data_IF_640412183937
#
_entry.id   IF_640412183937
#
_cell.length_a   1.000
_cell.length_b   1.000
_cell.length_c   1.000
_cell.angle_alpha   90.00
_cell.angle_beta   90.00
_cell.angle_gamma   90.00
#
_symmetry.space_group_name_H-M   'P 1'
#
loop_
_entity.id
_entity.type
_entity.pdbx_description
1 polymer ?
#
# COMPACT_ATOMS: atom_id res chain seq x y z
N UNK A 1 -8.98 -0.28 -2.13
CA UNK A 1 -9.61 1.19 -1.55
C UNK A 1 -9.60 2.16 -2.70
N UNK A 2 -8.49 2.43 -3.12
CA UNK A 2 -9.03 3.61 -3.99
C UNK A 2 -10.11 2.88 -5.61
N UNK A 3 -9.60 1.75 -6.07
CA UNK A 3 -10.46 1.67 -7.17
C UNK A 3 -11.40 1.00 -6.80
N UNK A 4 -12.06 0.38 -5.85
CA UNK A 4 -13.58 -0.64 -5.34
C UNK A 4 -12.46 -1.97 -5.84
N UNK A 5 -13.66 -3.06 -5.01
CA UNK A 5 -13.38 -4.15 -5.01
C UNK A 5 -13.08 -5.23 -6.49
N UNK A 6 -13.63 -4.78 -7.30
CA UNK A 6 -14.15 -5.34 -8.71
C UNK A 6 -12.78 -4.99 -9.22
N UNK A 7 -11.47 -4.00 -9.11
CA UNK A 7 -10.81 -3.72 -9.78
C UNK A 7 -8.97 -3.65 -9.32
N UNK A 8 -9.14 -4.42 -8.04
CA UNK A 8 -7.93 -4.85 -6.94
C UNK A 8 -8.08 -6.17 -6.95
N UNK A 9 -6.88 -6.46 -6.74
CA UNK A 9 -6.49 -7.91 -5.80
C UNK A 9 -6.75 -7.82 -4.58
N UNK A 10 -6.86 -8.84 -3.71
CA UNK A 10 -7.67 -9.02 -2.78
C UNK A 10 -6.14 -8.89 -1.79
N UNK A 11 -6.71 -7.68 -0.63
CA UNK A 11 -5.16 -7.50 0.14
C UNK A 11 -6.24 -8.01 1.83
N UNK A 12 -5.13 -8.72 2.91
CA UNK A 12 -4.95 -8.90 4.15
C UNK A 12 -4.59 -7.95 5.06
N UNK A 13 -3.63 -7.50 4.61
CA UNK A 13 -3.38 -6.18 5.79
C UNK A 13 -3.46 -4.62 5.07
N UNK A 14 -3.00 -4.04 6.15
CA UNK A 14 -3.31 -2.60 6.16
C UNK A 14 -1.88 -1.80 5.96
N UNK A 15 -1.35 -1.19 5.41
CA UNK A 15 0.06 -1.01 5.75
C UNK A 15 -0.66 0.53 5.76
N UNK A 16 0.26 1.27 6.71
CA UNK A 16 0.08 2.85 6.95
C UNK A 16 1.63 3.57 7.28
N UNK A 17 1.47 4.86 7.30
CA UNK A 17 2.56 5.92 7.63
C UNK A 17 2.48 6.80 8.38
N UNK A 18 2.77 7.54 9.34
CA UNK A 18 2.63 8.33 10.28
C UNK A 18 4.02 8.94 10.32
N UNK A 19 3.80 10.81 10.38
CA UNK A 19 4.96 11.66 10.89
C UNK A 19 5.12 11.44 12.07
N UNK A 20 4.08 10.77 13.58
CA UNK A 20 4.86 10.87 14.73
C UNK A 20 5.44 9.30 15.03
N UNK A 21 5.24 9.21 16.44
CA UNK A 21 5.80 7.70 16.40
C UNK A 21 5.02 6.44 16.54
N UNK A 22 5.19 5.52 15.47
CA UNK A 22 4.89 4.35 15.60
C UNK A 22 3.84 4.11 16.63
N UNK A 23 4.18 3.72 17.60
CA UNK A 23 4.12 3.11 19.26
C UNK A 23 2.69 4.26 19.38
N UNK A 24 3.02 5.68 19.31
CA UNK A 24 2.25 6.77 19.46
C UNK A 24 1.22 6.77 18.83
N UNK A 25 1.18 6.33 17.70
CA UNK A 25 0.30 6.26 16.55
C UNK A 25 -0.72 5.08 17.11
N UNK A 26 -0.35 3.96 17.63
CA UNK A 26 -0.68 2.40 17.66
C UNK A 26 -1.51 2.94 19.58
N UNK A 27 -0.80 3.54 19.94
CA UNK A 27 -1.83 4.10 21.21
C UNK A 27 -2.57 5.05 20.77
N UNK A 28 -3.07 6.12 20.16
CA UNK A 28 -4.00 6.79 19.25
C UNK A 28 -5.14 5.89 19.17
N UNK A 29 -4.98 4.78 18.18
CA UNK A 29 -5.89 4.32 17.55
C UNK A 29 -6.75 3.15 18.25
N UNK A 30 -5.79 2.50 19.30
CA UNK A 30 -6.09 2.16 20.57
C UNK A 30 -7.43 2.71 21.13
N UNK A 31 -6.98 3.69 21.57
CA UNK A 31 -8.03 4.85 22.38
C UNK A 31 -9.25 4.97 21.78
N UNK A 32 -9.14 5.07 20.33
CA UNK A 32 -10.45 5.43 19.26
C UNK A 32 -11.01 3.80 19.00
N UNK A 33 -10.24 3.08 18.90
CA UNK A 33 -10.67 1.56 19.16
C UNK A 33 -11.78 0.85 20.18
N UNK A 34 -11.36 1.76 21.18
CA UNK A 34 -12.03 1.22 22.15
C UNK A 34 -12.63 2.43 22.58
N UNK A 35 -13.04 3.57 22.64
CA UNK A 35 -14.35 4.14 22.43
C UNK A 35 -15.83 3.41 21.77
N UNK A 36 -15.47 2.90 20.67
CA UNK A 36 -15.97 1.59 19.95
C UNK A 36 -17.07 2.93 18.87
N UNK A 37 -17.69 1.88 17.63
CA UNK A 37 -18.62 2.77 16.66
C UNK A 37 -19.42 1.57 16.61
N UNK A 38 -21.13 2.21 16.41
CA UNK A 38 -21.91 1.01 16.03
C UNK A 38 -22.16 -0.24 16.25
N UNK A 39 -21.05 -0.39 18.01
CA UNK A 39 -21.44 -1.70 18.17
C UNK A 39 -20.02 -2.26 18.12
N UNK A 40 -19.64 -1.66 17.18
CA UNK A 40 -17.71 -2.60 16.94
C UNK A 40 -17.10 -2.14 18.70
N UNK A 41 -15.93 -2.48 18.47
CA UNK A 41 -15.11 -1.94 19.42
C UNK A 41 -13.74 -2.80 19.40
N UNK A 42 -12.36 -2.03 19.99
CA UNK A 42 -11.34 -3.17 19.18
C UNK A 42 -10.13 -2.45 20.41
N UNK A 43 -8.60 -3.05 19.55
CA UNK A 43 -7.76 -3.13 20.54
C UNK A 43 -6.53 -3.13 20.06
N UNK A 44 -5.52 -2.72 19.84
CA UNK A 44 -4.24 -2.76 18.93
C UNK A 44 -3.16 -3.22 19.50
N UNK A 45 -2.72 -4.57 19.35
CA UNK A 45 -1.84 -5.31 20.05
C UNK A 45 -0.28 -5.56 19.34
N UNK A 46 0.44 -5.16 19.83
CA UNK A 46 1.92 -5.15 19.10
C UNK A 46 2.31 -6.34 19.04
N UNK A 47 3.09 -6.36 17.52
CA UNK A 47 3.94 -7.96 17.30
C UNK A 47 5.27 -7.93 17.34
N UNK A 48 5.85 -9.06 17.48
CA UNK A 48 7.23 -8.66 17.05
C UNK A 48 7.74 -8.55 15.87
N UNK A 49 8.38 -6.89 15.78
CA UNK A 49 9.07 -6.61 13.92
C UNK A 49 9.87 -7.79 13.41
N UNK A 50 9.99 -7.75 12.28
CA UNK A 50 10.97 -7.96 11.74
C UNK A 50 12.18 -7.92 11.56
N UNK A 51 12.93 -8.82 12.03
CA UNK A 51 14.73 -8.07 11.67
C UNK A 51 15.66 -8.36 10.45
N UNK A 52 15.04 -7.78 8.94
CA UNK A 52 15.99 -7.94 8.04
C UNK A 52 17.24 -6.97 7.99
N UNK A 53 17.71 -8.41 7.52
CA UNK A 53 19.69 -8.04 7.53
C UNK A 53 19.76 -6.65 7.28
N UNK A 54 20.38 -5.77 7.13
CA UNK A 54 20.41 -4.86 5.87
C UNK A 54 19.36 -3.67 6.30
N UNK A 55 18.51 -3.29 6.76
CA UNK A 55 17.64 -2.71 7.29
C UNK A 55 17.70 -2.08 8.66
N UNK A 56 18.33 -0.36 8.56
CA UNK A 56 18.10 0.11 10.34
C UNK A 56 17.00 0.32 10.77
N UNK A 57 17.28 -0.32 12.27
CA UNK A 57 15.71 -0.55 12.87
C UNK A 57 14.37 0.01 13.11
N UNK A 58 15.63 1.99 12.93
CA UNK A 58 14.66 3.19 12.47
C UNK A 58 13.48 3.08 11.30
N UNK A 59 13.98 1.94 10.62
CA UNK A 59 13.21 2.31 9.12
C UNK A 59 12.37 1.00 8.75
N UNK A 60 12.63 0.16 10.39
CA UNK A 60 11.65 -1.62 10.08
C UNK A 60 10.03 -0.88 10.56
N UNK A 61 9.35 -1.53 9.82
CA UNK A 61 7.92 -0.94 9.91
C UNK A 61 7.52 -2.41 11.16
N UNK A 62 6.78 -1.51 12.07
CA UNK A 62 5.88 -1.67 13.34
C UNK A 62 4.69 -2.61 13.28
N UNK A 63 4.64 -3.81 13.23
CA UNK A 63 3.52 -4.86 13.17
C UNK A 63 2.65 -4.79 14.59
N UNK A 64 1.25 -4.83 14.15
CA UNK A 64 -0.06 -4.56 15.11
C UNK A 64 -0.71 -5.68 14.60
N UNK A 65 -1.83 -6.41 15.20
CA UNK A 65 -3.24 -6.61 15.37
C UNK A 65 -4.13 -5.92 15.70
N UNK A 66 -4.54 -5.43 15.02
CA UNK A 66 -5.86 -4.62 15.41
C UNK A 66 -6.98 -5.69 15.61
N UNK A 67 -7.67 -6.27 17.07
CA UNK A 67 -8.24 -6.91 17.06
C UNK A 67 -9.63 -6.37 17.46
N UNK A 68 -10.63 -6.95 16.45
CA UNK A 68 -12.02 -6.15 16.86
C UNK A 68 -12.93 -7.07 17.34
N UNK A 69 -13.76 -6.91 17.99
CA UNK A 69 -15.45 -6.97 18.76
C UNK A 69 -16.67 -6.36 17.91
N UNK A 70 -17.68 -7.24 17.76
CA UNK A 70 -18.48 -6.75 17.78
C UNK A 70 -19.66 -7.17 18.41
N UNK A 71 -20.56 -6.40 19.51
CA UNK A 71 -21.15 -6.29 20.77
C UNK A 71 -20.61 -7.38 21.88
N UNK A 72 -19.67 -6.73 22.09
CA UNK A 72 -18.69 -7.46 22.84
C UNK A 72 -17.95 -9.07 22.21
N UNK A 73 -18.56 -9.75 21.80
CA UNK A 73 -17.81 -11.11 20.66
C UNK A 73 -16.70 -10.78 19.68
N UNK A 74 -15.57 -11.32 19.89
CA UNK A 74 -15.06 -11.43 18.86
C UNK A 74 -15.39 -11.51 17.16
N UNK A 75 -14.53 -10.53 16.87
CA UNK A 75 -15.20 -10.64 15.09
C UNK A 75 -13.71 -10.92 13.88
N UNK A 76 -12.72 -10.04 14.54
CA UNK A 76 -11.45 -10.18 13.27
C UNK A 76 -10.29 -9.61 14.04
N UNK A 77 -9.39 -9.87 13.01
CA UNK A 77 -8.48 -9.21 13.48
C UNK A 77 -7.84 -9.06 11.97
N UNK A 78 -7.29 -7.77 12.07
CA UNK A 78 -6.64 -7.11 10.80
C UNK A 78 -5.35 -6.92 11.34
N UNK A 79 -4.40 -7.62 10.53
CA UNK A 79 -2.24 -6.93 10.51
C UNK A 79 -3.02 -5.38 10.10
N UNK A 80 -1.78 -5.08 10.84
CA UNK A 80 -1.45 -3.53 10.71
C UNK A 80 -0.07 -3.40 10.66
N UNK A 81 0.09 -2.80 9.83
CA UNK A 81 1.83 -1.96 9.38
C UNK A 81 2.32 -1.05 9.72
N UNK A 82 2.76 -0.47 10.56
CA UNK A 82 3.21 1.27 10.81
C UNK A 82 4.56 1.87 10.56
N UNK A 83 4.28 2.45 9.24
CA UNK A 83 5.87 2.85 9.03
C UNK A 83 5.96 4.42 9.32
N UNK A 84 7.45 4.75 9.23
CA UNK A 84 7.12 6.32 9.58
C UNK A 84 7.41 6.81 8.44
N UNK A 85 7.30 8.29 8.05
CA UNK A 85 7.15 9.40 7.31
C UNK A 85 8.91 8.95 6.42
N UNK A 86 8.92 8.16 5.36
CA UNK A 86 10.41 8.27 4.74
C UNK A 86 10.51 9.70 4.09
N UNK A 87 9.58 10.28 3.45
CA UNK A 87 9.98 11.72 2.52
C UNK A 87 8.91 12.94 2.65
N UNK A 88 7.88 12.78 3.33
CA UNK A 88 7.71 13.98 4.50
C UNK A 88 6.01 13.86 3.59
N UNK A 89 5.90 12.94 2.33
CA UNK A 89 4.43 12.73 1.98
C UNK A 89 3.28 12.64 3.19
N UNK A 90 2.87 11.59 4.12
CA UNK A 90 2.34 11.70 4.84
C UNK A 90 1.47 12.69 5.04
N UNK A 91 1.74 13.40 5.78
CA UNK A 91 1.02 14.80 5.92
C UNK A 91 0.21 15.77 4.85
N UNK A 92 0.73 15.00 3.66
CA UNK A 92 -0.11 15.03 2.10
C UNK A 92 -1.55 14.22 1.44
N UNK A 93 -1.87 13.73 2.57
CA UNK A 93 -2.44 12.27 2.11
C UNK A 93 -3.93 13.32 1.38
N UNK A 94 -4.01 12.23 -0.12
CA UNK A 94 -4.90 12.38 -0.98
C UNK A 94 -6.43 11.44 0.07
N UNK A 95 -7.27 12.61 0.31
CA UNK A 95 -8.70 12.21 1.13
C UNK A 95 -9.58 11.77 -0.40
N UNK A 96 -9.77 10.30 0.12
CA UNK A 96 -10.68 9.48 -1.02
C UNK A 96 -11.93 9.39 -0.21
N UNK A 97 -13.46 9.31 -0.82
CA UNK A 97 -14.44 8.90 -0.74
C UNK A 97 -14.47 7.15 -0.80
N UNK A 98 -14.78 6.31 0.06
CA UNK A 98 -15.27 5.07 0.04
C UNK A 98 -16.59 4.42 -0.73
N UNK A 99 -16.70 4.93 -1.64
CA UNK A 99 -18.24 4.64 -2.35
C UNK A 99 -18.56 3.07 -1.92
N UNK A 100 -17.64 1.94 -2.66
CA UNK A 100 -17.95 0.68 -2.21
C UNK A 100 -18.05 0.34 -1.09
N UNK A 101 -17.55 1.17 0.11
CA UNK A 101 -17.26 0.63 1.78
C UNK A 101 -18.81 1.41 1.95
N UNK A 102 -19.42 2.70 1.46
CA UNK A 102 -20.46 3.34 1.66
C UNK A 102 -21.68 2.24 1.49
N UNK A 103 -21.80 1.48 0.28
CA UNK A 103 -22.79 1.32 -0.34
C UNK A 103 -23.16 -0.09 0.70
N UNK A 104 -21.76 -1.23 0.84
CA UNK A 104 -21.62 -1.72 1.68
C UNK A 104 -22.22 -1.48 2.98
N UNK A 105 -22.41 -0.44 3.79
CA UNK A 105 -22.35 0.23 5.24
C UNK A 105 -23.97 0.23 4.94
N UNK A 106 -24.10 0.82 3.92
CA UNK A 106 -25.98 1.41 4.01
C UNK A 106 -26.81 0.30 3.84
N UNK A 107 -26.13 -0.87 3.04
CA UNK A 107 -26.54 -1.88 3.26
C UNK A 107 -27.05 -2.82 4.46
N UNK A 108 -26.16 -2.64 5.24
CA UNK A 108 -26.24 -2.85 6.63
C UNK A 108 -26.92 -1.97 8.00
N UNK A 109 -27.53 -0.81 7.27
CA UNK A 109 -27.95 -0.03 8.05
C UNK A 109 -26.67 1.11 8.69
N UNK A 110 -25.55 0.69 8.54
CA UNK A 110 -24.72 1.94 9.50
C UNK A 110 -24.29 3.01 8.58
N UNK A 111 -23.77 4.03 9.23
CA UNK A 111 -23.64 5.13 9.04
C UNK A 111 -22.28 5.05 7.85
N UNK A 112 -22.18 6.02 7.27
CA UNK A 112 -21.07 6.52 6.23
C UNK A 112 -20.21 6.32 6.94
N UNK A 113 -18.81 5.85 6.31
CA UNK A 113 -17.90 5.67 6.95
C UNK A 113 -17.01 7.16 6.34
N UNK A 114 -17.20 7.57 5.26
CA UNK A 114 -16.46 8.80 4.92
C UNK A 114 -15.57 8.52 3.99
N UNK A 115 -14.19 9.55 4.44
CA UNK A 115 -13.42 9.88 3.37
C UNK A 115 -12.39 8.86 4.02
N UNK A 116 -11.44 8.26 3.47
CA UNK A 116 -9.77 7.93 4.27
C UNK A 116 -8.74 8.26 3.44
N UNK A 117 -8.00 9.12 4.60
CA UNK A 117 -6.35 9.38 4.32
C UNK A 117 -5.74 7.97 3.09
N UNK A 118 -4.96 8.26 2.43
CA UNK A 118 -4.57 7.32 1.60
C UNK A 118 -3.34 8.28 1.12
N UNK A 119 -1.81 7.23 0.87
CA UNK A 119 -1.27 8.16 0.64
C UNK A 119 -1.74 8.07 -0.89
N UNK A 120 -0.30 9.67 -1.15
CA UNK A 120 -0.24 10.17 -2.32
C UNK A 120 -0.29 9.54 -3.89
N UNK A 121 -0.86 9.47 -4.97
CA UNK A 121 -0.61 8.35 -5.54
C UNK A 121 0.85 8.02 -6.20
N UNK A 122 1.46 9.23 -6.42
CA UNK A 122 2.77 9.22 -6.93
C UNK A 122 3.94 9.15 -6.00
N UNK A 123 3.49 9.13 -4.61
CA UNK A 123 4.38 8.10 -3.49
C UNK A 123 3.62 6.55 -3.50
N UNK A 124 2.74 6.16 -4.27
CA UNK A 124 2.26 4.85 -4.41
C UNK A 124 3.35 4.16 -5.40
N UNK A 125 3.44 4.66 -6.48
CA UNK A 125 4.00 4.42 -7.43
C UNK A 125 5.50 4.47 -7.54
N UNK A 126 6.24 5.23 -6.88
CA UNK A 126 7.55 5.49 -6.50
C UNK A 126 7.48 4.32 -5.62
N UNK A 127 7.06 3.62 -4.20
CA UNK A 127 6.74 3.13 -3.43
C UNK A 127 7.08 1.27 -4.36
N UNK A 128 6.26 1.25 -5.32
CA UNK A 128 6.39 0.20 -6.26
C UNK A 128 6.96 -0.21 -7.28
N UNK A 129 7.62 0.75 -7.79
CA UNK A 129 8.89 0.75 -8.94
C UNK A 129 9.99 0.65 -7.55
N UNK A 130 10.40 1.37 -6.85
CA UNK A 130 11.22 0.71 -5.95
C UNK A 130 11.56 -0.56 -5.29
N UNK A 131 10.26 -1.13 -5.20
CA UNK A 131 10.01 -2.39 -4.77
C UNK A 131 10.20 -3.47 -5.82
N UNK A 132 9.88 -3.39 -6.91
CA UNK A 132 9.24 -4.29 -7.83
C UNK A 132 11.21 -4.50 -8.58
N UNK A 133 12.12 -3.21 -8.53
CA UNK A 133 13.15 -3.37 -9.26
C UNK A 133 14.33 -3.97 -7.85
N UNK A 134 13.68 -3.77 -7.08
CA UNK A 134 14.72 -4.27 -5.53
C UNK A 134 14.82 -5.73 -5.34
N UNK A 135 15.29 -6.75 -4.71
CA UNK A 135 15.70 -7.76 -4.59
C UNK A 135 15.10 -8.51 -4.22
N UNK A 136 13.88 -8.15 -3.44
CA UNK A 136 12.82 -9.23 -3.39
C UNK A 136 11.64 -9.54 -4.46
N UNK A 137 10.89 -10.29 -3.46
CA UNK A 137 9.80 -11.39 -4.84
C UNK A 137 9.12 -10.03 -4.30
N UNK A 138 8.45 -9.20 -5.85
CA UNK A 138 7.51 -8.39 -5.39
C UNK A 138 7.00 -8.17 -6.96
N UNK A 139 6.63 -9.45 -7.69
CA UNK A 139 6.10 -9.35 -9.15
C UNK A 139 4.76 -8.70 -8.83
N UNK A 140 3.96 -9.03 -7.86
CA UNK A 140 2.61 -8.39 -7.65
C UNK A 140 2.52 -6.82 -7.60
N UNK A 141 3.58 -6.10 -7.65
CA UNK A 141 3.68 -4.65 -7.86
C UNK A 141 3.62 -4.22 -9.58
N UNK A 142 4.16 -5.29 -10.29
CA UNK A 142 3.58 -5.23 -11.76
C UNK A 142 1.89 -4.92 -12.04
N UNK A 143 1.12 -6.12 -11.25
CA UNK A 143 0.41 -5.88 -11.48
C UNK A 143 -0.98 -4.48 -11.45
N UNK A 144 -0.39 -4.36 -9.96
CA UNK A 144 -0.61 -2.70 -8.86
C UNK A 144 -0.25 -1.77 -9.72
N UNK A 145 0.78 -1.50 -10.01
CA UNK A 145 1.46 -0.67 -11.00
C UNK A 145 0.37 -0.46 -12.35
N UNK A 146 -0.28 -1.17 -13.07
CA UNK A 146 -0.96 -1.69 -14.10
C UNK A 146 -1.93 -1.05 -14.16
N UNK A 147 -2.96 -1.44 -12.62
CA UNK A 147 -4.12 -1.32 -12.23
C UNK A 147 -3.85 0.54 -11.58
N UNK A 148 -3.30 0.80 -11.11
CA UNK A 148 -3.18 2.64 -10.83
C UNK A 148 -3.16 2.99 -12.18
N UNK A 149 -1.85 2.84 -13.26
CA UNK A 149 -1.92 3.62 -14.69
C UNK A 149 -3.41 3.23 -15.48
N UNK A 150 -3.89 2.54 -15.04
CA UNK A 150 -5.22 2.02 -15.85
C UNK A 150 -6.73 2.78 -15.32
N UNK A 151 -6.45 3.32 -14.14
CA UNK A 151 -7.55 3.96 -13.51
C UNK A 151 -7.33 5.26 -12.98
N UNK A 152 -6.46 5.74 -13.28
CA UNK A 152 -5.78 7.11 -12.59
C UNK A 152 -4.91 8.03 -13.40
N UNK A 153 -5.12 9.36 -13.28
CA UNK A 153 -4.41 10.36 -14.27
C UNK A 153 -3.49 10.66 -13.37
N UNK A 154 -1.86 10.24 -13.56
CA UNK A 154 -0.77 10.19 -13.31
C UNK A 154 0.08 11.13 -13.52
N UNK A 155 0.90 12.25 -12.76
CA UNK A 155 0.99 13.59 -12.98
C UNK A 155 2.72 12.25 -12.94
N UNK A 156 3.23 12.79 -14.07
CA UNK A 156 4.46 11.58 -14.46
C UNK A 156 5.75 13.07 -13.81
N UNK A 157 5.34 14.03 -13.64
CA UNK A 157 6.28 15.05 -13.26
C UNK A 157 6.37 15.16 -11.82
N UNK A 158 5.24 15.37 -11.20
CA UNK A 158 5.25 14.79 -9.52
C UNK A 158 5.59 13.56 -9.61
N UNK A 159 5.53 12.09 -10.22
CA UNK A 159 6.01 11.20 -10.10
C UNK A 159 7.51 10.79 -9.69
N UNK A 160 7.50 11.51 -11.07
CA UNK A 160 9.64 11.86 -10.65
C UNK A 160 9.95 12.36 -9.74
N UNK A 161 9.77 13.25 -9.48
CA UNK A 161 10.45 14.43 -8.39
C UNK A 161 10.20 12.97 -6.91
N UNK A 162 9.11 12.79 -6.46
CA UNK A 162 8.82 11.67 -5.27
C UNK A 162 9.69 10.25 -6.02
N UNK A 163 9.95 9.91 -6.96
CA UNK A 163 10.84 8.57 -7.19
C UNK A 163 12.30 9.08 -7.13
N UNK A 164 12.69 10.20 -7.79
CA UNK A 164 13.69 11.06 -7.22
C UNK A 164 14.09 10.84 -5.51
N UNK A 165 13.18 11.66 -5.10
CA UNK A 165 13.38 11.83 -3.46
C UNK A 165 13.31 10.79 -2.51
N UNK A 166 12.64 9.82 -2.83
CA UNK A 166 12.73 7.81 -2.60
C UNK A 166 13.93 7.29 -2.47
N UNK A 167 14.00 7.05 -4.22
CA UNK A 167 15.33 6.10 -4.39
C UNK A 167 16.34 6.83 -3.73
N UNK A 168 16.85 8.62 -3.96
CA UNK A 168 17.65 8.61 -2.74
C UNK A 168 17.58 8.69 -1.37
N UNK A 169 16.43 8.48 -0.59
CA UNK A 169 16.52 8.52 0.87
C UNK A 169 16.54 6.82 1.15
N UNK A 170 16.20 5.88 0.48
CA UNK A 170 16.61 4.68 0.28
C UNK A 170 17.39 3.63 0.34
N UNK A 171 18.54 4.45 -0.28
CA UNK A 171 20.07 4.45 -1.23
C UNK A 171 20.33 2.72 -1.72
N UNK A 172 19.20 2.23 -1.58
CA UNK A 172 19.26 0.51 -2.40
C UNK A 172 19.55 0.23 -3.70
N UNK A 173 19.48 1.33 -4.51
CA UNK A 173 19.03 1.10 -5.93
C UNK A 173 19.31 2.64 -6.81
N UNK A 174 20.33 3.11 -7.61
CA UNK A 174 19.30 4.12 -8.25
C UNK A 174 18.55 4.69 -9.16
N UNK A 175 17.94 5.83 -8.98
CA UNK A 175 17.24 6.04 -10.26
C UNK A 175 17.79 7.00 -11.37
N UNK A 176 17.01 6.41 -12.38
CA UNK A 176 15.76 5.54 -12.75
C UNK A 176 16.36 3.57 -12.74
N UNK A 177 15.72 2.87 -12.43
CA UNK A 177 15.82 1.32 -12.21
C UNK A 177 15.39 0.67 -13.15
N UNK A 178 15.95 -0.63 -13.25
CA UNK A 178 15.31 -1.66 -14.45
C UNK A 178 14.96 -2.63 -13.42
N UNK A 179 13.58 -2.98 -14.23
CA UNK A 179 12.80 -4.32 -13.64
C UNK A 179 13.66 -5.53 -14.60
N UNK A 180 14.02 -6.57 -13.79
CA UNK A 180 14.52 -7.91 -14.45
C UNK A 180 13.31 -9.03 -13.89
N UNK A 181 13.33 -9.78 -14.60
CA UNK A 181 12.27 -11.00 -14.67
C UNK A 181 13.23 -11.93 -13.35
N UNK A 182 12.75 -12.37 -12.54
CA UNK A 182 13.67 -13.45 -11.71
C UNK A 182 12.51 -15.02 -11.79
N UNK A 183 12.98 -16.12 -11.13
CA UNK A 183 12.62 -16.88 -10.90
C UNK A 183 11.15 -17.31 -10.45
N UNK A 184 10.89 -18.27 -10.82
CA UNK A 184 9.15 -18.20 -10.31
C UNK A 184 8.14 -17.09 -10.78
N UNK A 185 8.76 -16.22 -11.49
CA UNK A 185 7.67 -15.07 -11.99
C UNK A 185 6.54 -15.16 -13.19
N UNK A 186 6.81 -16.22 -13.93
CA UNK A 186 5.70 -16.58 -14.53
C UNK A 186 4.98 -16.84 -14.00
N UNK A 187 5.11 -17.99 -13.10
CA UNK A 187 3.68 -18.83 -12.56
C UNK A 187 2.94 -17.69 -11.33
N UNK A 188 4.04 -16.76 -10.89
CA UNK A 188 3.81 -16.06 -9.68
C UNK A 188 2.48 -15.18 -10.42
N UNK A 189 2.87 -14.41 -11.61
CA UNK A 189 2.13 -13.83 -12.48
C UNK A 189 1.29 -13.75 -12.70
N UNK A 190 1.45 -14.95 -13.65
CA UNK A 190 -0.42 -15.43 -14.15
C UNK A 190 -1.23 -15.52 -13.16
N UNK A 191 -0.74 -16.71 -11.93
CA UNK A 191 -2.09 -16.56 -10.62
C UNK A 191 -2.73 -14.89 -10.51
N UNK A 192 -1.89 -13.55 -10.27
CA UNK A 192 -2.03 -12.55 -9.66
C UNK A 192 -3.04 -12.03 -11.35
N UNK A 193 -2.36 -12.24 -12.46
CA UNK A 193 -3.45 -11.69 -13.26
C UNK A 193 -4.94 -12.45 -13.87
N UNK A 194 -4.92 -13.42 -13.10
CA UNK A 194 -5.93 -14.18 -13.52
C UNK A 194 -7.20 -13.13 -13.38
N UNK A 195 -7.89 -12.96 -13.94
CA UNK A 195 -9.44 -12.16 -14.16
C UNK A 195 -9.30 -11.01 -13.86
N UNK A 196 -7.68 -10.26 -13.91
CA UNK A 196 -7.52 -9.06 -13.95
C UNK A 196 -7.42 -8.56 -15.57
N UNK A 197 -7.92 -7.16 -15.38
CA UNK A 197 -7.88 -6.36 -16.79
C UNK A 197 -6.39 -5.60 -16.56
N UNK A 198 -5.42 -6.66 -16.79
CA UNK A 198 -3.99 -5.93 -17.00
C UNK A 198 -3.33 -7.35 -18.11
N UNK A 199 -1.98 -6.85 -18.74
CA UNK A 199 -1.09 -7.44 -19.59
C UNK A 199 -1.00 -9.00 -19.28
N UNK A 200 -1.23 -9.82 -19.65
CA UNK A 200 -1.19 -11.39 -19.03
C UNK A 200 0.05 -12.27 -19.05
N UNK A 201 1.13 -12.08 -19.59
CA UNK A 201 2.57 -11.96 -20.01
C UNK A 201 3.38 -11.36 -19.10
N UNK A 202 4.38 -11.88 -18.21
CA UNK A 202 5.21 -11.16 -17.66
C UNK A 202 6.19 -10.57 -17.78
N UNK A 203 7.02 -11.08 -19.29
CA UNK A 203 7.89 -10.55 -20.12
C UNK A 203 7.03 -9.49 -20.63
N UNK A 204 5.70 -9.45 -21.39
CA UNK A 204 5.47 -7.71 -21.62
C UNK A 204 4.80 -6.89 -20.44
N UNK A 205 4.75 -7.59 -19.72
CA UNK A 205 4.45 -6.74 -18.16
C UNK A 205 6.01 -5.60 -17.56
N UNK A 206 6.97 -6.23 -17.45
CA UNK A 206 8.46 -6.15 -17.53
C UNK A 206 8.75 -5.15 -18.39
N UNK A 207 8.40 -5.27 -19.81
CA UNK A 207 8.50 -4.49 -21.08
C UNK A 207 7.60 -3.24 -20.62
N UNK A 208 6.64 -3.15 -20.81
CA UNK A 208 5.82 -2.23 -20.15
C UNK A 208 6.16 -1.40 -19.00
N UNK A 209 6.81 -1.82 -17.72
CA UNK A 209 7.12 -1.36 -16.56
C UNK A 209 8.35 -0.43 -16.95
N UNK A 210 9.22 -0.95 -17.67
CA UNK A 210 10.86 -0.21 -17.99
C UNK A 210 10.18 0.87 -19.37
N UNK A 211 9.37 0.63 -20.18
CA UNK A 211 9.00 2.14 -20.85
C UNK A 211 8.56 3.10 -20.07
N UNK A 212 7.46 2.38 -18.90
CA UNK A 212 6.52 3.42 -18.11
C UNK A 212 7.91 3.90 -16.81
N UNK A 213 8.92 3.22 -16.39
CA UNK A 213 9.87 3.97 -16.05
C UNK A 213 11.09 5.11 -16.60
N UNK A 214 11.28 5.02 -17.94
CA UNK A 214 11.56 5.33 -18.86
C UNK A 214 10.69 7.10 -19.02
N UNK A 215 9.45 6.82 -19.03
CA UNK A 215 8.42 7.92 -19.23
C UNK A 215 8.73 9.04 -18.36
N UNK A 216 8.54 8.67 -17.00
CA UNK A 216 8.52 8.90 -15.70
C UNK A 216 10.02 9.88 -15.60
N UNK A 217 11.10 9.06 -16.22
CA UNK A 217 12.65 9.59 -16.16
C UNK A 217 12.57 10.78 -16.97
N UNK A 218 11.90 10.74 -18.19
CA UNK A 218 11.74 12.27 -19.12
C UNK A 218 10.99 12.94 -18.60
N UNK A 219 9.93 12.54 -18.15
CA UNK A 219 8.51 13.85 -17.80
C UNK A 219 9.77 15.30 -17.17
#
# INVERSE_FOLDING_TARGET
MRYGNARTRYTTDLDTATATDPAAYADLLGAALARGWEGFTGRVVPREPAHPKDVPEEYVMRPFDVRLSYLGKPWCTVPLEVGHDEIGDADAADWIDLEDADAAFAALGLPSPGRAPLMPLEHQVAQKLHAVTGTGDRVRDLVDLQVMFSNSDIDLAATKRTCERLFAYRQRQAWPPTVEAREGWDEQYQALAEGMVVIQDVGEAIEWANALISRIATA
#
